data_IF_124926006213
#
_entry.id   IF_124926006213
#
_cell.length_a   1.000
_cell.length_b   1.000
_cell.length_c   1.000
_cell.angle_alpha   90.00
_cell.angle_beta   90.00
_cell.angle_gamma   90.00
#
_symmetry.space_group_name_H-M   'P 1'
#
loop_
_entity.id
_entity.type
_entity.pdbx_description
1 polymer ?
#
# COMPACT_ATOMS: atom_id res chain seq x y z
N UNK A 1 22.00 -26.38 57.31
CA UNK A 1 22.45 -28.06 57.06
C UNK A 1 23.43 -28.06 55.93
N UNK A 2 25.19 -28.00 55.85
CA UNK A 2 25.95 -27.56 54.94
C UNK A 2 25.63 -29.17 53.70
N UNK A 3 26.03 -28.93 52.37
CA UNK A 3 26.39 -30.34 51.84
C UNK A 3 26.77 -29.56 50.65
N UNK A 4 28.41 -29.10 50.22
CA UNK A 4 29.26 -30.20 49.94
C UNK A 4 29.10 -29.67 48.44
N UNK A 5 30.21 -29.18 47.71
CA UNK A 5 30.38 -28.95 46.13
C UNK A 5 31.19 -30.43 45.93
N UNK A 6 31.14 -30.97 44.89
CA UNK A 6 31.52 -31.86 44.35
C UNK A 6 32.31 -31.55 42.65
N UNK A 7 33.47 -31.18 42.43
CA UNK A 7 34.09 -30.69 41.52
C UNK A 7 34.47 -32.13 40.63
N UNK A 8 34.26 -32.12 39.61
CA UNK A 8 34.77 -33.63 38.67
C UNK A 8 35.22 -32.31 36.89
N UNK A 9 36.57 -33.22 37.36
CA UNK A 9 37.65 -32.83 36.07
C UNK A 9 37.58 -34.14 35.74
N UNK A 10 37.22 -34.02 34.09
CA UNK A 10 37.57 -35.37 33.35
C UNK A 10 38.14 -34.63 31.82
N UNK A 11 39.73 -34.80 31.86
CA UNK A 11 40.75 -34.81 31.01
C UNK A 11 40.21 -36.12 30.09
N UNK A 12 39.96 -35.79 28.90
CA UNK A 12 40.17 -36.90 27.87
C UNK A 12 40.82 -36.31 26.32
N UNK A 13 42.36 -37.03 26.43
CA UNK A 13 43.02 -37.01 25.16
C UNK A 13 42.37 -37.49 24.31
N UNK A 14 43.10 -37.24 22.41
CA UNK A 14 42.86 -37.77 21.55
C UNK A 14 41.68 -38.00 20.65
N UNK A 15 42.13 -36.89 19.36
CA UNK A 15 42.69 -37.70 18.41
C UNK A 15 42.61 -36.96 17.08
N UNK A 16 43.82 -36.75 16.69
CA UNK A 16 44.65 -36.64 15.47
C UNK A 16 43.75 -37.02 14.43
N UNK A 17 42.83 -36.10 13.37
CA UNK A 17 42.60 -36.82 11.75
C UNK A 17 43.12 -35.74 10.87
N UNK A 18 44.16 -35.86 10.30
CA UNK A 18 44.21 -35.03 9.18
C UNK A 18 43.73 -35.83 7.94
N UNK A 19 42.57 -34.88 7.54
CA UNK A 19 42.26 -35.42 6.57
C UNK A 19 42.35 -34.01 4.89
N UNK A 20 42.79 -34.26 3.81
CA UNK A 20 43.40 -33.71 2.87
C UNK A 20 42.39 -32.34 2.42
N UNK A 21 42.72 -31.26 1.89
CA UNK A 21 41.68 -30.07 1.32
C UNK A 21 41.80 -31.06 0.14
N UNK A 22 40.68 -30.33 -0.70
CA UNK A 22 40.55 -30.33 -2.00
C UNK A 22 39.14 -29.81 -2.22
N UNK A 23 39.21 -28.50 -3.07
CA UNK A 23 38.61 -27.61 -3.89
C UNK A 23 37.02 -26.65 -3.38
N UNK A 24 37.49 -25.63 -2.67
CA UNK A 24 36.66 -24.52 -2.77
C UNK A 24 36.82 -23.91 -3.88
N UNK A 25 35.44 -23.89 -4.89
CA UNK A 25 35.49 -23.18 -6.16
C UNK A 25 34.73 -21.79 -5.59
N UNK A 26 36.20 -20.68 -5.35
CA UNK A 26 35.39 -19.77 -4.79
C UNK A 26 34.94 -18.90 -6.59
N UNK A 27 33.40 -19.56 -6.59
CA UNK A 27 32.51 -18.84 -7.91
C UNK A 27 32.86 -17.36 -7.72
N UNK A 28 33.53 -16.13 -8.18
CA UNK A 28 33.43 -15.11 -7.98
C UNK A 28 32.34 -14.45 -7.74
N UNK A 29 31.72 -13.20 -6.99
CA UNK A 29 30.67 -13.08 -7.26
C UNK A 29 30.19 -11.78 -8.57
N UNK A 30 29.43 -12.59 -9.19
CA UNK A 30 29.06 -11.90 -10.32
C UNK A 30 28.49 -10.30 -10.31
N UNK A 31 28.70 -9.86 -11.05
CA UNK A 31 28.36 -8.10 -10.80
C UNK A 31 26.90 -8.27 -10.16
N UNK A 32 26.54 -7.86 -9.28
CA UNK A 32 25.66 -7.25 -8.32
C UNK A 32 24.55 -6.14 -9.71
N UNK A 33 23.54 -6.08 -9.60
CA UNK A 33 22.53 -5.25 -10.33
C UNK A 33 22.48 -4.42 -9.34
N UNK A 34 22.70 -2.87 -9.42
CA UNK A 34 22.72 -1.60 -8.84
C UNK A 34 21.29 -1.63 -8.18
N UNK A 35 21.98 -1.61 -6.44
CA UNK A 35 21.00 -2.23 -5.34
C UNK A 35 21.19 -0.67 -4.81
N UNK A 36 20.58 0.83 -4.70
CA UNK A 36 20.09 1.60 -4.12
C UNK A 36 18.89 2.28 -4.17
N UNK A 37 17.68 0.80 -4.57
CA UNK A 37 16.12 1.36 -4.46
C UNK A 37 15.73 0.74 -3.52
N UNK A 38 15.87 -0.90 -3.27
CA UNK A 38 15.54 -2.05 -2.43
C UNK A 38 16.06 -3.13 -1.33
N UNK A 39 17.34 -2.42 -0.68
CA UNK A 39 18.11 -2.80 0.18
C UNK A 39 17.19 -3.02 1.29
N UNK A 40 16.30 -1.60 1.90
CA UNK A 40 15.91 -1.74 3.07
C UNK A 40 14.50 -2.82 3.01
N UNK A 41 13.67 -2.72 1.94
CA UNK A 41 12.15 -4.28 1.89
C UNK A 41 13.33 -5.30 1.95
N UNK A 42 14.20 -5.86 1.17
CA UNK A 42 14.98 -7.31 1.26
C UNK A 42 15.64 -7.30 2.44
N UNK A 43 15.93 -6.27 3.46
CA UNK A 43 16.34 -6.41 5.02
C UNK A 43 15.25 -6.47 5.49
N UNK A 44 14.26 -5.93 5.37
CA UNK A 44 13.11 -5.66 6.48
C UNK A 44 12.40 -7.51 6.28
N UNK A 45 12.29 -7.92 5.10
CA UNK A 45 12.26 -9.41 4.92
C UNK A 45 12.88 -10.57 5.25
N UNK A 46 14.31 -10.45 4.85
CA UNK A 46 15.34 -10.90 5.62
C UNK A 46 15.33 -11.00 7.32
N UNK A 47 14.83 -9.61 8.01
CA UNK A 47 14.97 -9.57 9.34
C UNK A 47 13.72 -10.63 10.06
N UNK A 48 12.31 -10.61 9.10
CA UNK A 48 11.54 -11.06 9.26
C UNK A 48 11.34 -12.57 9.16
N UNK A 49 12.20 -12.71 8.35
CA UNK A 49 12.27 -14.40 8.11
C UNK A 49 13.01 -15.04 9.07
N UNK A 50 14.13 -14.20 9.41
CA UNK A 50 14.82 -14.83 11.17
C UNK A 50 14.24 -14.90 12.18
N UNK A 51 13.27 -13.67 12.19
CA UNK A 51 12.42 -13.20 13.29
C UNK A 51 11.28 -14.57 13.43
N UNK A 52 10.51 -15.28 11.97
CA UNK A 52 9.74 -15.93 12.24
C UNK A 52 10.22 -17.59 12.31
N UNK A 53 11.18 -17.98 12.56
CA UNK A 53 12.42 -19.14 11.62
C UNK A 53 12.49 -19.51 13.74
N UNK A 54 12.91 -17.74 14.21
CA UNK A 54 12.58 -18.38 16.03
C UNK A 54 11.74 -18.77 16.44
N UNK A 55 10.68 -18.44 16.27
CA UNK A 55 9.20 -18.72 17.04
C UNK A 55 8.95 -19.97 16.07
N UNK A 56 9.73 -20.85 15.59
CA UNK A 56 9.57 -21.68 15.08
C UNK A 56 8.34 -21.98 13.40
N UNK A 57 8.29 -21.09 12.78
CA UNK A 57 7.64 -21.23 11.52
C UNK A 57 8.64 -21.10 10.19
N UNK A 58 8.29 -21.64 9.36
CA UNK A 58 8.75 -21.95 8.28
C UNK A 58 8.24 -20.10 7.64
N UNK A 59 9.18 -19.18 6.94
CA UNK A 59 8.80 -18.20 6.39
C UNK A 59 10.16 -17.99 5.06
N UNK A 60 9.47 -17.26 4.11
CA UNK A 60 10.63 -17.32 3.08
C UNK A 60 10.24 -15.43 3.00
N UNK A 61 11.72 -14.74 2.61
CA UNK A 61 11.72 -13.70 2.73
C UNK A 61 11.01 -13.32 1.31
N UNK A 62 10.01 -12.24 0.97
CA UNK A 62 9.54 -12.13 -0.14
C UNK A 62 8.97 -10.58 -0.84
N UNK A 63 9.75 -9.94 -1.24
CA UNK A 63 8.92 -8.33 -1.54
C UNK A 63 8.55 -8.41 -2.88
N UNK A 64 7.22 -7.86 -2.52
CA UNK A 64 5.94 -8.01 -3.86
C UNK A 64 6.78 -7.02 -5.02
N UNK A 65 6.73 -7.19 -5.71
CA UNK A 65 7.00 -6.41 -6.98
C UNK A 65 5.88 -6.04 -7.75
N UNK A 66 6.21 -4.81 -7.37
CA UNK A 66 4.91 -4.24 -8.29
C UNK A 66 5.02 -4.20 -9.64
N UNK A 67 3.76 -4.30 -10.54
CA UNK A 67 4.30 -4.44 -12.04
C UNK A 67 4.42 -2.97 -11.86
N UNK A 68 5.40 -2.94 -12.95
CA UNK A 68 5.95 -1.33 -13.66
C UNK A 68 4.06 -0.89 -14.39
N UNK A 69 4.22 0.43 -14.10
CA UNK A 69 3.51 1.03 -14.53
C UNK A 69 3.19 1.08 -16.58
N UNK A 70 2.10 1.21 -16.81
CA UNK A 70 2.23 1.64 -18.11
C UNK A 70 2.24 2.77 -18.74
N UNK A 71 2.39 2.78 -20.24
CA UNK A 71 3.39 4.25 -20.73
C UNK A 71 2.20 5.26 -20.25
N UNK A 72 0.75 5.16 -20.34
CA UNK A 72 -0.25 5.66 -20.12
C UNK A 72 -0.81 6.30 -18.77
N UNK A 73 -0.44 5.12 -17.64
CA UNK A 73 -0.11 5.79 -16.09
C UNK A 73 0.65 6.16 -16.04
N UNK A 74 1.99 6.54 -16.19
CA UNK A 74 3.36 7.43 -15.89
C UNK A 74 2.74 8.48 -16.68
N UNK A 75 2.12 8.78 -17.75
CA UNK A 75 1.92 9.60 -18.40
C UNK A 75 0.36 10.71 -17.47
N UNK A 76 -0.28 9.85 -17.02
CA UNK A 76 -1.39 10.15 -15.90
C UNK A 76 -0.80 11.06 -14.95
N UNK A 77 0.23 9.68 -14.55
CA UNK A 77 1.18 10.57 -13.00
C UNK A 77 2.05 11.62 -13.41
N UNK A 78 2.64 11.90 -14.76
CA UNK A 78 3.02 13.08 -15.34
C UNK A 78 1.95 14.67 -15.44
N UNK A 79 0.97 14.52 -15.00
CA UNK A 79 -0.01 15.61 -15.42
C UNK A 79 -0.47 15.41 -16.58
N UNK A 80 -0.11 15.14 -17.74
CA UNK A 80 -0.39 14.96 -19.09
C UNK A 80 -1.60 14.75 -19.29
N UNK A 81 -2.96 15.95 -19.65
CA UNK A 81 -4.25 16.20 -20.03
C UNK A 81 -5.13 15.23 -20.41
N UNK A 82 -4.13 14.57 -21.60
CA UNK A 82 -5.01 13.56 -22.76
C UNK A 82 -5.17 12.40 -22.14
N UNK A 83 -3.99 12.12 -21.56
CA UNK A 83 -4.05 10.98 -20.46
C UNK A 83 -4.92 10.67 -19.39
N UNK A 84 -4.82 12.18 -18.32
CA UNK A 84 -5.73 12.47 -17.79
C UNK A 84 -7.69 12.26 -18.11
N UNK A 85 -7.64 12.84 -19.09
CA UNK A 85 -9.47 13.31 -19.87
C UNK A 85 -9.29 11.66 -20.48
N UNK A 86 -8.69 10.89 -20.99
CA UNK A 86 -9.11 9.56 -21.59
C UNK A 86 -9.64 8.56 -20.36
N UNK A 87 -8.59 8.52 -19.37
CA UNK A 87 -8.85 8.05 -18.11
C UNK A 87 -10.09 8.75 -17.54
N UNK A 88 -10.61 10.02 -16.79
CA UNK A 88 -11.52 10.51 -16.37
C UNK A 88 -12.79 10.25 -17.28
N UNK A 89 -12.62 10.15 -18.72
CA UNK A 89 -14.01 10.20 -19.27
C UNK A 89 -14.87 9.09 -19.34
N UNK A 90 -13.77 7.41 -18.90
CA UNK A 90 -14.24 5.81 -18.78
C UNK A 90 -14.58 6.09 -17.19
N UNK A 91 -13.64 6.02 -16.18
CA UNK A 91 -13.71 6.32 -14.79
C UNK A 91 -14.19 7.14 -13.70
N UNK A 92 -14.56 8.16 -14.21
CA UNK A 92 -14.61 9.74 -13.40
C UNK A 92 -13.51 9.85 -12.55
N UNK A 93 -13.91 9.70 -11.07
CA UNK A 93 -12.94 10.14 -9.94
C UNK A 93 -12.82 8.41 -9.35
N UNK A 94 -13.17 7.90 -9.96
CA UNK A 94 -13.00 6.34 -10.00
C UNK A 94 -13.64 5.65 -8.55
N UNK A 95 -14.71 6.62 -7.99
CA UNK A 95 -15.70 6.32 -7.18
C UNK A 95 -16.74 4.93 -7.37
N UNK A 96 -17.46 5.15 -8.70
CA UNK A 96 -18.70 4.17 -8.46
C UNK A 96 -18.05 3.88 -10.30
N UNK A 97 -16.52 3.63 -10.43
CA UNK A 97 -15.76 2.79 -11.58
C UNK A 97 -16.22 1.63 -11.26
N UNK A 98 -15.71 1.01 -10.27
CA UNK A 98 -15.25 -0.46 -9.71
C UNK A 98 -16.86 -1.52 -10.08
N UNK A 99 -17.55 -0.62 -9.56
CA UNK A 99 -19.16 -1.23 -10.10
C UNK A 99 -19.59 -1.81 -11.24
N UNK A 100 -18.97 -0.82 -12.13
CA UNK A 100 -19.51 -0.56 -13.49
C UNK A 100 -18.71 -1.30 -14.40
N UNK A 101 -17.16 -1.31 -13.83
CA UNK A 101 -15.88 -2.05 -14.31
C UNK A 101 -15.40 -2.70 -13.59
N UNK A 102 -16.34 -3.89 -12.49
CA UNK A 102 -15.79 -4.83 -11.94
C UNK A 102 -14.15 -5.86 -11.84
N UNK A 103 -14.13 -6.36 -13.39
CA UNK A 103 -12.89 -7.03 -13.34
C UNK A 103 -11.71 -6.24 -13.53
N UNK A 104 -12.00 -5.20 -14.39
CA UNK A 104 -10.53 -4.07 -14.79
C UNK A 104 -10.32 -3.77 -13.34
N UNK A 105 -10.82 -2.82 -12.43
CA UNK A 105 -10.94 -2.28 -11.34
C UNK A 105 -10.80 -3.53 -10.16
N UNK A 106 -10.80 -4.64 -10.28
CA UNK A 106 -10.89 -5.49 -9.59
C UNK A 106 -11.58 -5.80 -7.63
N UNK A 107 -12.58 -5.27 -8.21
CA UNK A 107 -13.76 -5.56 -7.55
C UNK A 107 -13.85 -6.95 -6.54
N UNK A 108 -14.10 -6.75 -5.31
CA UNK A 108 -13.43 -8.06 -4.29
C UNK A 108 -15.15 -8.96 -4.20
N UNK A 109 -15.73 -8.50 -5.25
CA UNK A 109 -17.18 -8.65 -4.55
C UNK A 109 -17.70 -9.77 -6.08
N UNK A 110 -17.02 -9.24 -6.92
CA UNK A 110 -16.89 -10.15 -8.15
C UNK A 110 -15.63 -11.01 -8.34
N UNK A 111 -16.23 -12.10 -8.71
CA UNK A 111 -14.87 -13.36 -9.19
C UNK A 111 -14.76 -13.30 -10.49
N UNK A 112 -13.45 -12.69 -11.08
CA UNK A 112 -13.43 -12.71 -12.34
C UNK A 112 -13.15 -14.37 -13.15
N UNK A 113 -13.51 -14.67 -14.66
CA UNK A 113 -13.77 -16.06 -14.74
C UNK A 113 -12.30 -16.59 -15.01
N UNK A 114 -11.20 -15.47 -15.29
CA UNK A 114 -10.08 -15.74 -15.47
C UNK A 114 -9.31 -15.01 -14.57
N UNK A 115 -8.94 -14.98 -12.91
CA UNK A 115 -8.24 -13.92 -12.39
C UNK A 115 -7.01 -13.67 -13.06
N UNK A 116 -6.74 -12.16 -13.03
CA UNK A 116 -5.04 -12.33 -13.77
C UNK A 116 -4.17 -12.65 -12.73
N UNK A 117 -3.35 -13.83 -13.43
CA UNK A 117 -2.37 -14.69 -12.35
C UNK A 117 -1.12 -13.38 -11.62
N UNK A 118 -1.33 -13.14 -10.29
CA UNK A 118 -0.24 -12.35 -9.78
C UNK A 118 0.93 -12.49 -10.20
N UNK A 119 1.71 -11.91 -10.64
CA UNK A 119 2.92 -11.54 -11.39
C UNK A 119 4.10 -12.50 -10.33
N UNK A 120 3.30 -12.66 -9.01
CA UNK A 120 4.95 -12.68 -8.30
C UNK A 120 3.48 -13.02 -6.50
N UNK A 121 3.42 -14.78 -7.28
CA UNK A 121 2.66 -15.44 -5.85
C UNK A 121 3.54 -15.30 -4.73
N UNK A 122 3.01 -14.27 -3.32
CA UNK A 122 3.47 -14.63 -2.02
C UNK A 122 3.72 -16.24 -1.94
N UNK A 123 4.68 -16.82 -1.82
CA UNK A 123 5.55 -18.12 -1.50
C UNK A 123 4.46 -18.40 -0.39
N UNK A 124 4.68 -17.63 0.78
CA UNK A 124 4.55 -17.93 2.08
C UNK A 124 2.79 -17.64 2.22
N UNK A 125 1.75 -18.10 1.34
CA UNK A 125 0.58 -18.58 1.40
C UNK A 125 -0.15 -19.97 1.40
N UNK A 126 0.89 -20.59 0.13
CA UNK A 126 0.66 -22.32 0.40
C UNK A 126 1.37 -22.49 2.11
N UNK A 127 2.28 -22.01 2.77
CA UNK A 127 2.71 -22.37 4.21
C UNK A 127 1.47 -21.89 5.06
N UNK A 128 1.16 -21.06 4.97
CA UNK A 128 -0.01 -20.83 5.54
C UNK A 128 -1.64 -21.14 5.78
N UNK A 129 -1.43 -21.61 4.54
CA UNK A 129 -2.83 -23.12 3.91
C UNK A 129 -2.71 -24.29 4.47
N UNK A 130 -1.46 -24.19 4.84
CA UNK A 130 -0.92 -25.82 4.91
C UNK A 130 -1.05 -26.06 6.60
N UNK A 131 -1.29 -25.10 7.95
CA UNK A 131 -0.94 -24.97 9.26
C UNK A 131 -2.81 -25.27 9.13
N UNK A 132 -3.13 -25.77 10.32
CA UNK A 132 -4.01 -26.02 11.47
C UNK A 132 -4.82 -24.89 11.68
N UNK A 133 -6.29 -24.27 11.82
CA UNK A 133 -6.41 -23.27 12.40
C UNK A 133 -5.70 -22.37 13.79
N UNK A 134 -5.49 -23.47 14.26
CA UNK A 134 -5.06 -23.09 15.73
C UNK A 134 -3.28 -22.40 15.33
N UNK A 135 -2.31 -23.53 14.33
CA UNK A 135 -1.00 -23.15 14.11
C UNK A 135 -1.04 -21.41 13.09
N UNK A 136 -2.45 -21.56 12.19
CA UNK A 136 -2.79 -20.36 11.53
C UNK A 136 -2.70 -19.21 12.37
N UNK A 137 -3.12 -19.03 13.17
CA UNK A 137 -3.48 -17.90 14.16
C UNK A 137 -2.10 -17.49 15.74
N UNK A 138 -1.45 -18.59 15.47
CA UNK A 138 0.07 -18.46 16.35
C UNK A 138 0.88 -17.64 15.20
N UNK A 139 0.63 -18.63 13.97
CA UNK A 139 1.38 -17.85 12.71
C UNK A 139 1.20 -16.45 12.39
N UNK A 140 0.11 -15.74 12.47
CA UNK A 140 -0.18 -14.63 12.33
C UNK A 140 0.05 -13.60 13.42
N UNK A 141 -0.23 -14.06 14.36
CA UNK A 141 0.64 -13.97 15.59
C UNK A 141 1.88 -13.33 15.86
N UNK A 142 2.85 -14.67 15.72
CA UNK A 142 3.91 -14.39 15.20
C UNK A 142 4.51 -13.34 13.81
N UNK A 143 3.82 -13.54 13.04
CA UNK A 143 4.19 -13.04 11.81
C UNK A 143 4.29 -11.27 12.05
N UNK A 144 2.94 -10.35 12.65
CA UNK A 144 2.76 -9.63 13.05
C UNK A 144 4.14 -9.03 14.10
N UNK A 145 4.33 -9.94 15.28
CA UNK A 145 5.31 -9.40 15.66
C UNK A 145 6.62 -9.45 15.01
N UNK A 146 6.88 -9.95 14.53
CA UNK A 146 8.17 -10.28 13.68
C UNK A 146 8.11 -9.05 12.47
N UNK A 147 6.82 -8.43 12.36
CA UNK A 147 7.04 -7.32 11.28
C UNK A 147 7.55 -6.13 11.90
N UNK A 148 6.83 -6.06 13.06
CA UNK A 148 6.83 -4.90 14.16
C UNK A 148 8.61 -4.77 14.35
N UNK A 149 9.41 -5.71 14.97
CA UNK A 149 10.94 -5.79 14.88
C UNK A 149 11.78 -5.21 13.45
N UNK A 150 11.04 -5.87 12.60
CA UNK A 150 11.60 -5.46 11.21
C UNK A 150 11.58 -4.17 10.90
N UNK A 151 9.97 -3.62 10.71
CA UNK A 151 9.81 -2.08 10.55
C UNK A 151 10.92 -0.75 11.44
N UNK A 152 11.05 -1.49 12.86
CA UNK A 152 11.54 -0.84 13.79
C UNK A 152 13.03 -1.09 13.56
N UNK A 153 13.72 -1.91 12.72
CA UNK A 153 15.16 -1.96 13.30
C UNK A 153 15.55 -1.50 11.46
N UNK A 154 14.89 -1.80 10.54
CA UNK A 154 15.51 -0.96 9.74
C UNK A 154 14.89 0.31 9.02
N UNK A 155 13.70 0.93 9.34
CA UNK A 155 13.13 2.34 9.50
C UNK A 155 13.03 2.98 11.02
N UNK A 156 12.83 2.13 11.66
CA UNK A 156 12.70 3.03 12.96
C UNK A 156 11.81 3.68 13.40
N UNK A 157 10.47 3.10 12.60
CA UNK A 157 9.13 3.17 12.87
C UNK A 157 8.11 2.16 14.02
N UNK A 158 7.79 3.00 14.91
CA UNK A 158 6.85 1.69 15.81
C UNK A 158 5.98 1.68 15.08
N UNK A 159 5.57 0.16 14.65
CA UNK A 159 4.33 -0.06 14.48
C UNK A 159 3.56 -0.92 15.20
N UNK A 160 2.27 -1.34 14.87
CA UNK A 160 1.53 -1.85 15.80
C UNK A 160 1.03 -3.41 15.13
N UNK A 161 0.48 -3.49 13.94
CA UNK A 161 0.05 -3.98 13.15
C UNK A 161 0.63 -3.63 11.64
N UNK A 162 0.32 -4.82 10.30
CA UNK A 162 0.77 -4.43 8.87
C UNK A 162 -0.40 -3.17 8.74
N UNK A 163 -1.74 -3.11 9.58
CA UNK A 163 -2.32 -2.43 8.93
C UNK A 163 -2.35 -0.66 9.58
N UNK A 164 -1.49 -0.63 10.93
CA UNK A 164 -0.88 0.57 11.54
C UNK A 164 0.28 0.81 10.52
N UNK A 165 1.13 0.19 10.01
CA UNK A 165 1.60 0.41 9.14
C UNK A 165 1.72 1.48 8.07
N UNK A 166 0.66 1.07 7.17
CA UNK A 166 0.27 1.76 6.52
C UNK A 166 -0.58 2.77 6.45
N UNK A 167 -0.91 2.58 7.68
CA UNK A 167 -2.22 4.02 8.32
C UNK A 167 -0.72 5.21 8.39
N UNK A 168 0.01 4.53 9.32
CA UNK A 168 1.25 5.66 9.68
C UNK A 168 1.41 6.23 8.40
N UNK A 169 1.92 5.27 7.29
CA UNK A 169 2.58 6.10 5.84
C UNK A 169 1.51 6.82 4.68
N UNK A 170 0.76 6.23 5.07
CA UNK A 170 -0.81 7.23 4.16
C UNK A 170 -1.42 8.51 5.24
N UNK A 171 -0.83 8.77 6.50
CA UNK A 171 -1.45 9.79 7.54
C UNK A 171 0.56 10.37 7.15
N UNK A 172 1.51 10.32 7.22
CA UNK A 172 2.44 11.09 6.86
C UNK A 172 3.07 11.70 5.47
N UNK A 173 2.42 10.64 4.26
CA UNK A 173 1.80 11.12 3.14
C UNK A 173 1.16 12.40 2.89
N UNK A 174 0.25 11.64 3.51
CA UNK A 174 -1.13 13.86 3.90
C UNK A 174 -0.04 14.53 4.11
N UNK A 175 0.03 14.34 5.50
CA UNK A 175 1.11 15.88 5.98
C UNK A 175 1.91 16.28 4.73
N UNK A 176 2.96 15.45 4.41
CA UNK A 176 4.24 16.37 3.23
C UNK A 176 2.69 17.11 2.21
N UNK A 177 1.84 16.24 1.58
CA UNK A 177 1.25 16.50 0.69
C UNK A 177 0.49 18.15 1.07
N UNK A 178 0.14 18.09 1.83
CA UNK A 178 -0.06 19.74 2.65
C UNK A 178 1.09 20.12 2.95
N UNK A 179 2.15 19.95 3.73
CA UNK A 179 2.47 20.87 4.01
C UNK A 179 3.73 21.24 2.78
N UNK A 180 3.91 20.61 1.84
CA UNK A 180 4.51 21.11 0.60
C UNK A 180 3.34 22.01 -0.82
N UNK A 181 2.49 21.09 -1.01
CA UNK A 181 1.88 21.61 -2.04
C UNK A 181 0.49 22.93 -1.40
N UNK A 182 0.38 22.55 -0.18
CA UNK A 182 -0.57 23.79 0.06
C UNK A 182 -0.12 25.28 -0.02
N UNK A 183 1.41 24.57 0.22
CA UNK A 183 1.97 26.00 0.56
C UNK A 183 2.98 26.96 -0.66
N UNK A 184 3.01 25.80 -1.80
CA UNK A 184 3.55 26.28 -2.91
C UNK A 184 2.64 27.50 -3.76
N UNK A 185 3.31 28.73 -3.92
CA UNK A 185 2.81 29.46 -4.36
C UNK A 185 2.52 29.28 -6.16
N UNK A 186 2.71 28.82 -6.48
CA UNK A 186 2.35 28.19 -8.34
C UNK A 186 1.44 27.58 -7.77
N UNK A 187 1.24 26.47 -6.99
CA UNK A 187 0.21 25.70 -6.60
C UNK A 187 -1.29 26.34 -6.12
N UNK A 188 -0.56 27.21 -5.84
CA UNK A 188 -2.09 28.24 -4.65
C UNK A 188 -2.49 29.36 -5.91
N UNK A 189 -2.05 29.86 -6.38
CA UNK A 189 -2.61 30.65 -7.56
C UNK A 189 -3.94 29.57 -8.56
N UNK A 190 -2.58 28.74 -9.22
CA UNK A 190 -3.28 27.83 -9.92
C UNK A 190 -4.71 27.18 -9.68
N UNK A 191 -4.74 26.72 -8.30
CA UNK A 191 -5.80 25.94 -7.64
C UNK A 191 -7.17 27.02 -7.27
N UNK A 192 -7.00 28.20 -6.75
CA UNK A 192 -7.40 29.35 -7.13
C UNK A 192 -8.02 29.74 -8.39
N UNK A 193 -7.58 29.68 -9.40
CA UNK A 193 -8.05 29.76 -10.80
C UNK A 193 -9.08 28.57 -11.13
N UNK A 194 -8.84 27.03 -10.59
CA UNK A 194 -9.37 26.01 -10.60
C UNK A 194 -10.76 26.18 -9.95
N UNK A 195 -10.76 26.50 -8.79
CA UNK A 195 -11.37 26.84 -7.94
C UNK A 195 -12.91 27.75 -8.10
N UNK A 196 -12.35 29.00 -8.77
CA UNK A 196 -12.90 29.99 -9.53
C UNK A 196 -13.60 29.28 -10.57
N UNK A 197 -12.98 28.55 -11.46
CA UNK A 197 -13.59 27.88 -12.60
C UNK A 197 -14.91 27.35 -12.50
N UNK A 198 -14.28 26.06 -11.08
CA UNK A 198 -15.72 25.38 -10.78
C UNK A 198 -16.52 25.65 -10.17
N UNK A 199 -16.68 26.61 -9.58
CA UNK A 199 -17.87 27.79 -8.36
C UNK A 199 -18.59 28.55 -9.72
N UNK A 200 -17.64 29.01 -11.36
CA UNK A 200 -18.57 29.44 -11.77
C UNK A 200 -19.90 28.05 -12.68
N UNK A 201 -19.34 27.10 -12.75
CA UNK A 201 -19.74 25.85 -13.18
C UNK A 201 -20.93 25.66 -12.11
N UNK A 202 -21.46 25.93 -11.42
CA UNK A 202 -22.20 25.64 -9.93
C UNK A 202 -21.40 24.45 -8.75
N UNK A 203 -20.19 23.80 -9.08
CA UNK A 203 -19.37 22.71 -8.42
C UNK A 203 -19.35 23.96 -6.91
N UNK A 204 -19.54 23.00 -5.28
CA UNK A 204 -19.22 23.18 -4.44
C UNK A 204 -17.97 23.51 -4.25
N UNK A 205 -16.95 24.66 -3.81
CA UNK A 205 -15.76 24.59 -3.09
C UNK A 205 -15.12 25.07 -2.32
N UNK A 206 -15.60 23.84 -0.81
CA UNK A 206 -14.92 24.15 0.47
C UNK A 206 -13.34 24.63 0.51
N UNK A 207 -12.57 24.31 -0.16
CA UNK A 207 -11.11 24.67 0.23
C UNK A 207 -11.09 25.38 -1.55
N UNK A 208 -9.80 26.07 -1.74
CA UNK A 208 -8.89 26.20 -2.38
C UNK A 208 -7.36 25.95 -2.47
N UNK A 209 -7.22 25.28 -0.94
CA UNK A 209 -6.04 24.61 -1.03
C UNK A 209 -5.47 24.04 -1.94
N UNK A 210 -4.30 23.17 -2.46
CA UNK A 210 -4.42 22.60 -3.77
C UNK A 210 -4.27 20.98 -3.42
N UNK A 211 -4.33 20.43 -2.67
CA UNK A 211 -4.46 18.89 -1.69
C UNK A 211 -6.03 18.86 -1.49
N UNK A 212 -6.94 19.99 -1.09
CA UNK A 212 -7.87 19.95 -0.82
C UNK A 212 -9.37 19.90 -2.17
N UNK A 213 -8.33 20.81 -2.86
CA UNK A 213 -9.33 20.71 -4.31
C UNK A 213 -9.06 19.51 -5.33
N UNK A 214 -7.76 18.72 -4.99
CA UNK A 214 -7.61 17.92 -5.74
C UNK A 214 -8.24 16.85 -5.66
N UNK A 215 -8.96 16.57 -4.10
CA UNK A 215 -9.65 15.43 -3.56
C UNK A 215 -10.85 15.69 -3.54
N UNK A 216 -11.68 16.72 -3.54
CA UNK A 216 -12.72 17.58 -3.69
C UNK A 216 -13.95 16.35 -4.75
N UNK A 217 -13.58 15.99 -5.92
CA UNK A 217 -14.70 15.31 -6.89
C UNK A 217 -14.94 13.72 -5.56
N UNK A 218 -13.28 13.23 -5.92
CA UNK A 218 -13.87 11.46 -5.32
C UNK A 218 -14.48 12.06 -3.82
N UNK A 219 -14.21 13.03 -2.98
CA UNK A 219 -14.60 13.12 -1.63
C UNK A 219 -16.07 13.49 -1.96
N UNK A 220 -16.67 14.40 -3.18
CA UNK A 220 -17.89 14.37 -2.69
C UNK A 220 -18.56 13.03 -3.69
N UNK A 221 -18.11 11.90 -3.93
CA UNK A 221 -18.69 11.15 -4.25
C UNK A 221 -18.67 9.84 -3.41
N UNK A 222 -17.76 10.16 -2.47
CA UNK A 222 -17.57 9.01 -1.55
C UNK A 222 -18.94 8.98 -0.87
N UNK A 223 -18.75 10.58 -0.34
CA UNK A 223 -20.19 10.98 0.60
C UNK A 223 -21.44 10.46 0.16
N UNK A 224 -21.71 10.43 -1.34
CA UNK A 224 -22.95 9.68 -1.63
C UNK A 224 -22.61 8.57 -1.72
N UNK A 225 -21.64 7.66 -1.73
CA UNK A 225 -21.61 5.99 -1.75
C UNK A 225 -21.74 5.14 -0.39
N UNK A 226 -21.05 6.14 0.76
CA UNK A 226 -20.91 5.81 1.55
C UNK A 226 -22.68 5.51 2.66
N UNK A 227 -23.59 6.10 2.41
CA UNK A 227 -25.10 5.63 3.02
C UNK A 227 -25.56 4.85 2.10
N UNK A 228 -24.93 3.98 1.03
CA UNK A 228 -25.46 3.17 0.33
C UNK A 228 -25.20 1.57 1.15
N UNK A 229 -24.02 1.76 1.76
CA UNK A 229 -23.78 0.28 2.39
C UNK A 229 -24.34 -0.11 3.60
N UNK A 230 -24.37 -1.24 4.14
CA UNK A 230 -25.01 -1.36 5.29
C UNK A 230 -24.45 -1.39 6.32
N UNK A 231 -24.56 -0.96 7.12
CA UNK A 231 -23.87 -0.56 8.74
C UNK A 231 -23.20 -1.73 9.12
N UNK A 232 -21.82 -1.85 9.35
CA UNK A 232 -21.28 -2.91 9.92
C UNK A 232 -22.16 -3.00 11.73
N UNK A 233 -22.44 -4.65 11.80
CA UNK A 233 -22.65 -4.76 13.39
C UNK A 233 -21.59 -4.62 14.10
N UNK A 234 -22.06 -4.36 15.37
CA UNK A 234 -20.80 -3.88 16.76
C UNK A 234 -19.80 -5.20 16.92
N UNK A 235 -19.71 -6.49 16.64
CA UNK A 235 -19.76 -7.37 16.57
C UNK A 235 -18.40 -7.80 15.74
N UNK A 236 -19.04 -7.43 14.21
CA UNK A 236 -17.57 -7.44 12.85
C UNK A 236 -16.78 -6.51 13.15
N UNK A 237 -17.77 -5.17 13.87
CA UNK A 237 -16.60 -3.95 13.61
C UNK A 237 -15.44 -3.93 14.62
N UNK A 238 -15.70 -4.48 16.06
CA UNK A 238 -14.32 -5.14 16.61
C UNK A 238 -13.71 -6.05 16.17
N UNK A 239 -14.15 -7.12 15.46
CA UNK A 239 -13.45 -8.13 14.66
C UNK A 239 -12.47 -7.68 13.26
N UNK A 240 -12.92 -6.64 13.13
CA UNK A 240 -12.73 -6.01 11.71
C UNK A 240 -11.82 -4.70 12.23
N UNK A 241 -11.96 -4.38 13.57
CA UNK A 241 -10.98 -2.98 14.45
C UNK A 241 -11.29 -2.05 13.46
N UNK A 242 -12.65 -1.52 12.86
CA UNK A 242 -13.26 -0.68 12.21
C UNK A 242 -13.76 0.39 13.36
N UNK A 243 -13.53 2.25 12.58
CA UNK A 243 -14.37 2.43 13.23
C UNK A 243 -15.94 2.36 13.53
N UNK A 244 -16.08 3.36 14.58
CA UNK A 244 -17.92 3.44 15.08
C UNK A 244 -18.44 3.82 14.08
N UNK A 245 -19.32 3.49 13.23
CA UNK A 245 -20.27 3.55 12.29
C UNK A 245 -19.96 3.81 10.88
N UNK A 246 -18.62 2.59 10.60
CA UNK A 246 -18.78 1.89 9.07
C UNK A 246 -19.29 1.51 9.02
N UNK A 247 -19.41 1.45 7.29
CA UNK A 247 -20.08 0.47 6.40
C UNK A 247 -19.96 -0.31 5.51
N UNK A 248 -19.92 -1.28 5.47
CA UNK A 248 -19.51 -2.09 4.09
C UNK A 248 -19.94 -1.48 3.07
N UNK A 249 -18.78 -1.38 2.44
CA UNK A 249 -18.93 -1.40 0.67
C UNK A 249 -20.65 -1.61 -0.17
N UNK A 250 -21.24 -0.44 -0.29
CA UNK A 250 -22.37 -1.27 -1.02
C UNK A 250 -22.55 -2.42 -2.05
N UNK A 251 -23.23 -3.20 -2.34
CA UNK A 251 -23.63 -4.15 -3.32
C UNK A 251 -23.96 -3.57 -4.40
N UNK A 252 -23.71 -2.74 -5.24
CA UNK A 252 -24.44 -2.34 -6.73
C UNK A 252 -24.02 -2.75 -7.52
N UNK A 253 -25.12 -3.15 -8.63
CA UNK A 253 -25.18 -4.13 -9.63
C UNK A 253 -24.73 -2.79 -10.75
N UNK A 254 -24.19 -3.13 -12.25
CA UNK A 254 -23.59 -2.41 -13.19
C UNK A 254 -24.45 -1.12 -13.36
N UNK A 255 -25.71 -1.66 -13.55
CA UNK A 255 -27.00 -0.61 -13.62
C UNK A 255 -27.26 0.34 -12.61
N UNK A 256 -27.55 -0.10 -11.67
CA UNK A 256 -27.44 0.87 -10.83
C UNK A 256 -26.23 1.22 -10.27
N UNK A 257 -24.87 1.25 -10.40
CA UNK A 257 -23.90 2.37 -10.82
C UNK A 257 -23.62 3.01 -11.49
N UNK A 258 -23.92 2.74 -12.94
CA UNK A 258 -23.92 3.35 -14.19
C UNK A 258 -24.51 5.19 -13.95
N UNK A 259 -25.46 5.21 -13.65
CA UNK A 259 -25.82 6.17 -13.20
C UNK A 259 -25.06 7.10 -12.51
N UNK A 260 -24.42 6.88 -11.31
CA UNK A 260 -23.77 7.72 -10.54
C UNK A 260 -21.74 8.13 -11.19
N UNK A 261 -21.78 6.52 -12.23
CA UNK A 261 -20.74 6.99 -12.81
C UNK A 261 -20.71 8.13 -13.89
N UNK A 262 -21.71 8.15 -14.59
CA UNK A 262 -22.23 8.94 -15.64
C UNK A 262 -21.77 10.39 -15.12
N UNK A 263 -22.66 11.05 -13.77
CA UNK A 263 -22.29 11.85 -13.16
C UNK A 263 -21.26 12.04 -12.56
N UNK A 264 -20.67 11.16 -12.20
CA UNK A 264 -18.90 11.05 -11.72
C UNK A 264 -17.76 11.65 -12.96
N UNK A 265 -18.21 10.84 -14.30
CA UNK A 265 -17.44 11.30 -15.05
C UNK A 265 -17.52 13.04 -15.87
N UNK A 266 -19.08 13.26 -15.65
CA UNK A 266 -19.06 14.90 -16.11
C UNK A 266 -18.37 16.01 -15.12
N UNK A 267 -18.33 15.92 -13.98
CA UNK A 267 -17.85 16.61 -12.94
C UNK A 267 -16.35 16.42 -13.12
N UNK A 268 -15.49 14.73 -12.80
CA UNK A 268 -13.96 14.77 -13.27
C UNK A 268 -13.98 15.35 -14.71
N UNK A 269 -14.79 15.41 -16.02
CA UNK A 269 -14.20 16.01 -16.74
C UNK A 269 -14.59 17.87 -16.67
N UNK A 270 -14.86 18.22 -16.42
CA UNK A 270 -15.46 19.54 -15.53
C UNK A 270 -14.16 20.16 -14.76
N UNK A 271 -14.00 19.07 -13.61
CA UNK A 271 -12.79 19.63 -12.52
C UNK A 271 -10.72 19.28 -13.67
N UNK A 272 -11.05 18.78 -14.60
CA UNK A 272 -10.15 18.49 -15.49
C UNK A 272 -10.11 19.38 -16.18
N UNK A 273 -10.98 20.16 -16.55
CA UNK A 273 -11.06 21.48 -17.56
C UNK A 273 -10.71 22.56 -17.09
N UNK A 274 -11.63 22.84 -16.13
CA UNK A 274 -10.67 23.52 -14.74
C UNK A 274 -9.88 23.61 -14.43
N UNK A 275 -9.12 22.39 -14.02
CA UNK A 275 -7.99 22.43 -13.50
C UNK A 275 -6.52 22.09 -14.41
N UNK A 276 -6.34 22.00 -15.69
CA UNK A 276 -6.03 21.67 -16.67
C UNK A 276 -4.39 22.13 -16.36
N UNK A 277 -3.85 23.65 -16.03
CA UNK A 277 -2.93 23.64 -15.57
C UNK A 277 -2.20 23.76 -13.92
N UNK A 278 -3.22 23.44 -13.70
CA UNK A 278 -3.13 22.82 -12.10
C UNK A 278 -2.65 21.41 -11.54
N UNK A 279 -3.50 20.60 -12.46
CA UNK A 279 -3.03 18.83 -12.36
C UNK A 279 -1.64 18.83 -12.92
N UNK A 280 -1.30 19.37 -14.31
CA UNK A 280 0.32 19.05 -15.05
C UNK A 280 1.60 19.65 -13.79
N UNK A 281 0.83 20.60 -12.93
CA UNK A 281 2.20 21.13 -11.67
C UNK A 281 1.66 20.12 -10.71
N UNK A 282 0.76 19.75 -9.99
CA UNK A 282 0.33 19.13 -9.16
C UNK A 282 0.70 17.53 -9.12
N UNK A 283 0.43 16.37 -10.36
CA UNK A 283 0.32 15.35 -10.19
C UNK A 283 1.81 14.85 -9.87
N UNK A 284 2.72 15.22 -11.30
CA UNK A 284 4.13 14.91 -10.95
C UNK A 284 4.75 14.69 -9.27
N UNK A 285 4.36 16.06 -8.64
CA UNK A 285 4.95 16.66 -7.13
C UNK A 285 4.15 15.92 -6.32
N UNK A 286 2.89 15.15 -6.38
CA UNK A 286 2.07 14.63 -5.77
C UNK A 286 2.25 12.90 -5.66
N UNK A 287 2.94 12.62 -6.99
CA UNK A 287 3.52 11.29 -7.18
C UNK A 287 4.78 11.33 -6.31
N UNK A 288 5.86 12.25 -6.62
CA UNK A 288 7.07 12.37 -6.32
C UNK A 288 6.81 12.51 -4.25
N UNK A 289 6.01 12.91 -3.66
CA UNK A 289 5.73 13.22 -2.55
C UNK A 289 4.69 11.82 -1.91
N UNK A 290 4.29 11.62 -2.68
CA UNK A 290 4.26 9.50 -1.74
C UNK A 290 4.75 8.82 -2.30
N UNK A 291 5.97 8.94 -3.13
CA UNK A 291 7.04 7.61 -3.04
C UNK A 291 7.43 7.99 -2.41
N UNK A 292 8.30 9.10 -1.88
CA UNK A 292 8.84 9.72 -0.64
C UNK A 292 8.77 8.87 0.64
N UNK A 293 7.61 9.32 0.61
CA UNK A 293 6.77 8.88 2.15
C UNK A 293 6.54 7.49 2.27
N UNK A 294 6.34 6.44 1.21
CA UNK A 294 6.18 5.46 1.25
C UNK A 294 7.20 4.85 1.69
N UNK A 295 8.57 5.23 0.55
CA UNK A 295 9.96 4.90 1.01
C UNK A 295 10.52 4.53 2.33
N UNK A 296 10.19 6.12 2.80
CA UNK A 296 10.63 6.22 4.52
C UNK A 296 9.90 5.11 5.09
N UNK A 297 8.44 4.11 4.87
CA UNK A 297 8.08 3.40 5.40
C UNK A 297 8.27 1.93 4.77
N UNK A 298 9.51 1.77 4.20
CA UNK A 298 9.75 0.08 3.36
C UNK A 298 8.57 -0.35 2.41
N UNK A 299 7.77 0.45 1.85
CA UNK A 299 6.36 0.74 1.44
C UNK A 299 5.98 0.20 -0.65
N UNK A 300 7.43 0.80 -0.94
CA UNK A 300 7.78 1.00 -1.72
C UNK A 300 9.29 1.10 -2.59
#
# INVERSE_FOLDING_TARGET
MSRHSYTFIIAGALALLTISAAGQSSAAPGPRPSAAGDDGRHRMEEIKAACMNREGFTYIPYVRTSPEPTAEERRRAEGDYEAMKTWRHKHGHGVFDIYVYPIEMGNPMVKPDNPPKDPSPDPNTAIRSSLSRAQARAYEEAEQTCLREAVKRVYGKDVTSMRDHFEQAAAYARRLLSHELDRDPALVERAAAMASCLRAKGYAVGSAAPTALASRGREAFEAIKEPMGEPIPEEQRVAFDAPKGARYEPNLTIEQARPYLAREVRDALDDLECGKDFYRLYEPRRTEIEHRAYREFGLE
#
